data_IF_456000016917
#
_entry.id   IF_456000016917
#
_cell.length_a   1.000
_cell.length_b   1.000
_cell.length_c   1.000
_cell.angle_alpha   90.00
_cell.angle_beta   90.00
_cell.angle_gamma   90.00
#
_symmetry.space_group_name_H-M   'P 1'
#
loop_
_entity.id
_entity.type
_entity.pdbx_description
1 polymer ?
#
# COMPACT_ATOMS: atom_id res chain seq x y z
N UNK A 1 -21.18 21.62 -15.55
CA UNK A 1 -20.43 20.46 -14.84
C UNK A 1 -21.29 18.88 -14.70
N UNK A 2 -21.50 18.16 -14.94
CA UNK A 2 -22.19 16.60 -14.62
C UNK A 2 -21.24 15.92 -14.52
N UNK A 3 -19.62 16.00 -13.59
CA UNK A 3 -19.03 14.84 -13.46
C UNK A 3 -19.13 15.38 -11.91
N UNK A 4 -18.87 13.96 -10.79
CA UNK A 4 -18.39 14.01 -9.55
C UNK A 4 -17.24 14.64 -9.13
N UNK A 5 -17.25 15.68 -8.63
CA UNK A 5 -16.35 16.36 -7.74
C UNK A 5 -15.52 16.23 -7.11
N UNK A 6 -13.87 16.37 -7.55
CA UNK A 6 -13.13 15.81 -6.56
C UNK A 6 -12.67 16.52 -5.36
N UNK A 7 -12.31 15.31 -4.11
CA UNK A 7 -12.00 16.60 -3.12
C UNK A 7 -13.41 16.67 -1.86
N UNK A 8 -14.95 16.19 -2.90
CA UNK A 8 -15.90 16.47 -2.21
C UNK A 8 -15.93 15.17 -1.09
N UNK A 9 -16.23 15.24 0.04
CA UNK A 9 -16.57 14.07 0.87
C UNK A 9 -17.37 12.55 0.79
N UNK A 10 -18.53 12.98 -0.16
CA UNK A 10 -18.91 11.98 -0.42
C UNK A 10 -18.68 11.19 -1.57
N UNK A 11 -17.76 11.97 -2.50
CA UNK A 11 -17.69 11.34 -3.69
C UNK A 11 -16.51 10.34 -4.25
N UNK A 12 -16.43 9.47 -2.80
CA UNK A 12 -15.78 8.05 -2.90
C UNK A 12 -16.65 7.09 -2.46
N UNK A 13 -17.77 7.18 -1.69
CA UNK A 13 -18.76 6.72 -1.67
C UNK A 13 -19.83 6.39 -2.23
N UNK A 14 -20.01 7.59 -3.12
CA UNK A 14 -20.91 7.68 -4.63
C UNK A 14 -19.86 6.54 -6.04
N UNK A 15 -18.81 6.74 -5.64
CA UNK A 15 -17.96 6.04 -6.81
C UNK A 15 -17.86 4.28 -6.64
N UNK A 16 -17.89 4.64 -5.29
CA UNK A 16 -17.73 3.20 -4.76
C UNK A 16 -19.19 2.11 -4.78
N UNK A 17 -20.28 2.96 -4.70
CA UNK A 17 -21.70 2.25 -5.14
C UNK A 17 -21.90 2.50 -6.58
N UNK A 18 -21.41 3.25 -7.60
CA UNK A 18 -22.03 2.85 -8.77
C UNK A 18 -20.85 1.60 -9.55
N UNK A 19 -19.99 1.56 -8.99
CA UNK A 19 -18.88 0.28 -9.41
C UNK A 19 -19.18 -0.60 -9.03
N UNK A 20 -20.00 -1.22 -7.31
CA UNK A 20 -20.80 -1.89 -7.28
C UNK A 20 -21.75 -2.25 -7.87
N UNK A 21 -22.63 -0.90 -8.07
CA UNK A 21 -23.77 -1.33 -9.07
C UNK A 21 -23.49 -2.21 -10.64
N UNK A 22 -22.39 -1.88 -11.19
CA UNK A 22 -22.04 -2.31 -12.17
C UNK A 22 -21.58 -3.85 -12.42
N UNK A 23 -21.03 -4.11 -11.11
CA UNK A 23 -19.99 -5.44 -11.11
C UNK A 23 -21.59 -6.37 -10.66
N UNK A 24 -22.85 -6.23 -10.40
CA UNK A 24 -23.94 -6.71 -9.65
C UNK A 24 -24.54 -6.80 -10.46
N UNK A 25 -24.96 -6.18 -11.73
CA UNK A 25 -25.45 -6.32 -12.42
C UNK A 25 -24.78 -6.88 -13.96
N UNK A 26 -23.44 -7.27 -13.94
CA UNK A 26 -22.84 -8.20 -14.59
C UNK A 26 -22.92 -9.49 -14.23
N UNK A 27 -23.10 -10.21 -12.77
CA UNK A 27 -23.31 -11.26 -12.28
C UNK A 27 -24.06 -12.17 -13.51
N UNK A 28 -24.53 -12.44 -13.80
CA UNK A 28 -25.75 -13.31 -14.72
C UNK A 28 -24.61 -13.78 -15.88
N UNK A 29 -23.56 -13.13 -16.08
CA UNK A 29 -23.22 -13.06 -17.64
C UNK A 29 -21.35 -13.15 -17.44
N UNK A 30 -20.77 -12.79 -16.30
CA UNK A 30 -19.64 -12.96 -15.83
C UNK A 30 -19.24 -13.64 -14.64
N UNK A 31 -20.32 -13.85 -14.05
CA UNK A 31 -20.40 -14.55 -12.56
C UNK A 31 -19.90 -13.39 -11.52
N UNK A 32 -20.11 -14.54 -10.17
CA UNK A 32 -19.88 -13.68 -9.09
C UNK A 32 -18.42 -13.71 -8.57
N UNK A 33 -17.51 -13.60 -9.54
CA UNK A 33 -16.14 -13.98 -9.00
C UNK A 33 -16.01 -12.46 -9.23
N UNK A 34 -16.37 -11.52 -10.29
CA UNK A 34 -16.06 -10.19 -10.57
C UNK A 34 -17.19 -9.69 -9.54
N UNK A 35 -18.27 -9.62 -9.04
CA UNK A 35 -18.53 -9.43 -8.06
C UNK A 35 -17.74 -9.18 -6.66
N UNK A 36 -18.16 -10.35 -6.55
CA UNK A 36 -16.86 -10.81 -5.00
C UNK A 36 -15.47 -9.46 -5.32
N UNK A 37 -14.50 -9.58 -6.57
CA UNK A 37 -13.22 -8.83 -6.68
C UNK A 37 -13.95 -7.69 -6.44
N UNK A 38 -14.47 -6.82 -7.17
CA UNK A 38 -15.47 -5.62 -7.18
C UNK A 38 -15.50 -5.02 -5.67
N UNK A 39 -16.53 -5.56 -4.74
CA UNK A 39 -17.04 -5.94 -3.68
C UNK A 39 -16.01 -5.51 -2.48
N UNK A 40 -15.05 -6.41 -2.46
CA UNK A 40 -14.21 -7.06 -1.58
C UNK A 40 -12.64 -6.17 -1.71
N UNK A 41 -12.62 -6.47 -2.59
CA UNK A 41 -10.93 -5.96 -3.03
C UNK A 41 -10.63 -4.53 -3.96
N UNK A 42 -12.01 -3.85 -4.02
CA UNK A 42 -11.70 -2.41 -4.10
C UNK A 42 -11.55 -1.57 -3.01
N UNK A 43 -10.24 -0.76 -3.21
CA UNK A 43 -10.05 0.38 -1.92
C UNK A 43 -10.39 1.49 -3.03
N UNK A 44 -11.75 2.30 -3.04
CA UNK A 44 -12.15 3.31 -3.47
C UNK A 44 -12.00 2.80 -5.37
N UNK A 45 -10.76 3.65 -6.14
CA UNK A 45 -10.45 3.21 -7.35
C UNK A 45 -9.45 2.23 -7.55
N UNK A 46 -8.55 1.87 -6.03
CA UNK A 46 -7.34 0.72 -6.85
C UNK A 46 -8.08 -0.36 -6.74
N UNK A 47 -8.13 -1.22 -7.32
CA UNK A 47 -8.30 -2.87 -7.31
C UNK A 47 -6.96 -4.05 -7.00
N UNK A 48 -7.05 -4.43 -5.64
CA UNK A 48 -5.85 -5.44 -5.41
C UNK A 48 -6.14 -6.80 -5.14
N UNK A 49 -5.87 -8.09 -6.03
CA UNK A 49 -6.07 -8.88 -5.15
C UNK A 49 -5.02 -9.87 -6.04
N UNK A 50 -5.13 -11.30 -5.63
CA UNK A 50 -3.93 -12.19 -5.37
C UNK A 50 -4.25 -13.45 -6.02
N UNK A 51 -4.14 -14.50 -7.50
CA UNK A 51 -4.72 -15.26 -7.43
C UNK A 51 -3.41 -16.84 -7.02
N UNK A 52 -3.98 -18.11 -6.74
CA UNK A 52 -3.27 -18.71 -7.09
C UNK A 52 -2.27 -18.99 -8.56
N UNK A 53 -2.97 -19.27 -9.88
CA UNK A 53 -2.88 -19.42 -10.99
C UNK A 53 -2.56 -17.83 -11.73
N UNK A 54 -1.77 -17.62 -12.87
CA UNK A 54 -1.71 -16.79 -13.68
C UNK A 54 -2.74 -16.74 -14.54
N UNK A 55 -3.52 -18.07 -15.26
CA UNK A 55 -4.81 -18.10 -15.68
C UNK A 55 -6.09 -17.67 -14.95
N UNK A 56 -6.34 -17.98 -13.97
CA UNK A 56 -7.11 -17.14 -12.86
C UNK A 56 -7.33 -15.79 -12.58
N UNK A 57 -5.50 -15.15 -12.81
CA UNK A 57 -5.42 -13.60 -12.68
C UNK A 57 -6.16 -13.14 -13.94
N UNK A 58 -5.44 -13.81 -14.93
CA UNK A 58 -5.69 -13.20 -16.42
C UNK A 58 -7.26 -13.19 -16.95
N UNK A 59 -8.12 -14.36 -16.84
CA UNK A 59 -9.45 -14.52 -16.70
C UNK A 59 -10.27 -13.72 -15.27
N UNK A 60 -9.96 -13.46 -14.56
CA UNK A 60 -10.74 -12.66 -13.55
C UNK A 60 -10.46 -10.42 -13.87
N UNK A 61 -9.61 -10.79 -14.43
CA UNK A 61 -9.30 -9.15 -14.80
C UNK A 61 -9.89 -8.81 -16.33
N UNK A 62 -9.85 -9.74 -17.16
CA UNK A 62 -10.38 -9.66 -18.26
C UNK A 62 -12.15 -9.52 -18.34
N UNK A 63 -12.76 -10.31 -17.48
CA UNK A 63 -13.77 -10.69 -17.30
C UNK A 63 -14.90 -9.03 -16.22
N UNK A 64 -13.86 -8.88 -15.79
CA UNK A 64 -13.92 -7.69 -14.82
C UNK A 64 -13.77 -6.30 -15.72
N UNK A 65 -12.96 -6.07 -16.37
CA UNK A 65 -12.72 -5.40 -17.65
C UNK A 65 -13.50 -5.14 -18.47
N UNK A 66 -14.42 -6.31 -18.84
CA UNK A 66 -15.16 -6.35 -19.96
C UNK A 66 -16.44 -5.85 -19.60
N UNK A 67 -17.06 -6.59 -18.37
CA UNK A 67 -18.30 -6.09 -16.90
C UNK A 67 -18.27 -4.88 -16.82
N UNK A 68 -17.59 -4.47 -16.33
CA UNK A 68 -17.08 -2.83 -16.10
C UNK A 68 -17.65 -1.62 -17.12
N UNK A 69 -16.84 -2.18 -18.41
CA UNK A 69 -16.94 -1.50 -19.61
C UNK A 69 -18.26 -1.46 -19.99
N UNK A 70 -19.35 -3.22 -19.76
CA UNK A 70 -20.49 -3.13 -21.10
C UNK A 70 -21.59 -2.55 -19.81
N UNK A 71 -21.33 -2.28 -18.24
CA UNK A 71 -22.19 -2.32 -17.23
C UNK A 71 -22.31 -0.80 -16.48
N UNK A 72 -21.12 -0.22 -16.74
CA UNK A 72 -21.28 0.72 -16.26
C UNK A 72 -20.07 2.00 -16.79
N UNK A 73 -19.94 1.58 -18.15
CA UNK A 73 -18.96 2.55 -18.89
C UNK A 73 -17.68 2.92 -18.24
N UNK A 74 -17.29 1.95 -17.27
CA UNK A 74 -15.77 2.07 -16.77
C UNK A 74 -14.74 1.55 -16.81
N UNK A 75 -13.73 2.17 -17.67
CA UNK A 75 -12.30 1.75 -18.03
C UNK A 75 -11.81 1.23 -16.45
N UNK A 76 -11.71 0.17 -16.56
CA UNK A 76 -10.48 -0.71 -15.49
C UNK A 76 -9.07 -0.91 -16.39
N UNK A 77 -8.17 -0.07 -15.12
CA UNK A 77 -7.10 0.16 -16.41
C UNK A 77 -5.96 0.35 -15.31
N UNK A 78 -4.42 0.27 -15.69
CA UNK A 78 -2.96 0.17 -14.85
C UNK A 78 -3.01 -1.04 -14.19
N UNK A 79 -3.24 -1.83 -15.27
CA UNK A 79 -2.83 -3.44 -14.76
C UNK A 79 -1.24 -3.46 -14.33
N UNK A 80 -1.28 -3.63 -13.30
CA UNK A 80 0.34 -4.19 -12.71
C UNK A 80 0.51 -5.62 -12.16
N UNK A 81 1.64 -6.27 -11.93
CA UNK A 81 1.48 -7.61 -11.78
C UNK A 81 3.24 -8.14 -11.90
N UNK A 82 3.22 -9.03 -10.75
CA UNK A 82 4.79 -9.57 -10.24
C UNK A 82 4.76 -10.57 -11.63
N UNK A 83 4.03 -10.96 -11.87
CA UNK A 83 3.95 -11.90 -13.21
C UNK A 83 3.88 -11.11 -14.44
N UNK A 84 4.80 -11.67 -15.49
CA UNK A 84 5.12 -10.99 -16.92
C UNK A 84 4.14 -11.57 -17.68
N UNK A 85 3.67 -12.80 -17.89
CA UNK A 85 2.45 -13.18 -18.02
C UNK A 85 1.49 -12.66 -17.94
N UNK A 86 1.04 -12.44 -16.74
CA UNK A 86 0.11 -11.67 -16.69
C UNK A 86 -0.27 -10.34 -17.33
N UNK A 87 0.98 -9.84 -17.49
CA UNK A 87 1.01 -8.53 -17.73
C UNK A 87 1.56 -8.77 -19.41
N UNK A 88 1.44 -9.46 -19.91
CA UNK A 88 1.60 -9.54 -21.38
C UNK A 88 0.49 -9.93 -22.16
N UNK A 89 -0.86 -10.50 -21.26
CA UNK A 89 -2.22 -10.99 -21.18
C UNK A 89 -2.92 -9.37 -21.74
N UNK A 90 -2.47 -8.23 -21.45
CA UNK A 90 -3.11 -6.84 -21.60
C UNK A 90 -2.49 -6.03 -22.46
N UNK A 91 -3.23 -5.13 -23.00
CA UNK A 91 -2.74 -4.08 -24.03
C UNK A 91 -2.23 -3.22 -23.37
N UNK A 92 -0.40 -2.87 -24.06
CA UNK A 92 0.64 -1.79 -23.33
C UNK A 92 -0.20 -0.51 -22.97
N UNK A 93 -1.38 0.42 -23.73
CA UNK A 93 -2.40 1.33 -22.41
C UNK A 93 -2.96 1.30 -21.91
N UNK A 94 -3.43 -0.32 -21.42
CA UNK A 94 -3.92 -0.50 -20.25
C UNK A 94 -2.41 -0.71 -18.85
N UNK A 95 -1.72 -1.07 -19.08
CA UNK A 95 -0.72 -0.92 -18.18
C UNK A 95 -0.43 0.23 -17.67
N UNK A 96 0.11 0.00 -16.20
CA UNK A 96 0.56 1.41 -15.21
C UNK A 96 1.86 1.76 -15.99
N UNK A 97 1.64 3.35 -16.05
CA UNK A 97 2.05 4.06 -16.90
C UNK A 97 4.04 4.25 -16.55
N UNK A 98 4.72 2.89 -15.76
CA UNK A 98 5.59 3.02 -15.77
C UNK A 98 6.27 1.87 -16.46
N UNK A 99 5.05 0.82 -16.95
CA UNK A 99 5.27 -0.75 -17.26
C UNK A 99 4.90 -0.05 -18.74
N UNK A 100 4.38 0.77 -19.65
CA UNK A 100 3.80 0.95 -20.60
C UNK A 100 5.37 1.07 -21.83
N UNK A 101 6.51 1.24 -21.65
CA UNK A 101 7.53 1.47 -22.23
C UNK A 101 8.61 0.71 -22.05
N UNK A 102 8.03 -0.51 -20.94
CA UNK A 102 9.14 -1.65 -20.61
C UNK A 102 9.38 -2.63 -21.55
N UNK A 103 10.67 -3.48 -21.73
CA UNK A 103 10.70 -4.63 -22.46
C UNK A 103 10.75 -5.23 -20.82
N UNK A 104 9.34 -6.20 -20.89
CA UNK A 104 8.90 -7.22 -20.34
C UNK A 104 10.04 -8.58 -19.47
N UNK A 105 10.91 -8.59 -20.42
CA UNK A 105 11.27 -9.78 -20.50
C UNK A 105 12.95 -9.39 -20.27
N UNK A 106 13.88 -8.47 -20.87
CA UNK A 106 14.97 -7.74 -21.04
C UNK A 106 15.10 -6.39 -19.99
N UNK A 107 14.01 -5.58 -19.12
CA UNK A 107 14.35 -4.60 -18.91
C UNK A 107 13.94 -5.05 -16.90
N UNK A 108 14.50 -4.61 -15.58
CA UNK A 108 14.03 -4.61 -14.25
C UNK A 108 12.65 -3.97 -14.41
N UNK A 109 11.59 -4.50 -13.83
CA UNK A 109 10.36 -3.60 -13.82
C UNK A 109 10.69 -2.74 -12.57
N UNK A 110 9.98 -1.52 -13.31
CA UNK A 110 10.11 -0.14 -12.30
C UNK A 110 9.08 -0.67 -11.05
N UNK A 111 9.75 0.52 -9.77
CA UNK A 111 8.64 0.62 -8.52
C UNK A 111 7.33 0.51 -8.76
N UNK A 112 6.35 0.04 -8.28
CA UNK A 112 5.11 0.71 -8.43
C UNK A 112 4.84 1.44 -6.67
N UNK A 113 3.47 2.23 -7.04
CA UNK A 113 3.13 2.61 -5.93
C UNK A 113 1.26 1.93 -5.89
N UNK A 114 1.44 1.50 -5.10
CA UNK A 114 -0.24 0.91 -4.82
C UNK A 114 -0.59 1.03 -3.12
N UNK A 115 -1.47 1.94 -3.37
CA UNK A 115 -2.17 2.20 -1.54
C UNK A 115 -1.09 3.13 -0.58
N UNK A 116 -0.37 4.06 -1.73
CA UNK A 116 1.10 5.06 -0.90
C UNK A 116 2.25 4.38 -0.90
N UNK A 117 1.81 2.59 -1.30
CA UNK A 117 3.18 1.68 -0.58
C UNK A 117 4.20 1.78 -1.72
N UNK A 118 5.45 1.70 -1.89
CA UNK A 118 6.29 1.41 -2.76
C UNK A 118 6.66 -0.54 -2.46
N UNK A 119 6.76 -0.79 -3.71
CA UNK A 119 6.04 -2.16 -4.05
C UNK A 119 7.15 -2.35 -5.29
N UNK A 120 8.40 -3.36 -5.23
CA UNK A 120 8.94 -4.32 -6.27
C UNK A 120 8.39 -5.09 -6.76
N UNK A 121 7.99 -4.89 -7.71
CA UNK A 121 6.74 -5.71 -8.89
C UNK A 121 8.02 -7.07 -9.30
N UNK A 122 9.64 -6.93 -9.08
CA UNK A 122 10.29 -7.93 -9.78
C UNK A 122 10.59 -8.69 -8.65
N UNK A 123 10.69 -8.63 -7.62
CA UNK A 123 11.00 -9.42 -6.55
C UNK A 123 10.07 -9.83 -5.61
N UNK A 124 8.94 -9.21 -6.16
CA UNK A 124 7.96 -8.93 -5.09
C UNK A 124 7.68 -8.91 -3.68
N UNK A 125 8.74 -7.57 -3.05
CA UNK A 125 9.07 -7.15 -2.13
C UNK A 125 8.13 -5.45 -1.60
N UNK A 126 7.82 -5.19 -0.33
CA UNK A 126 7.79 -3.77 0.06
C UNK A 126 8.77 -3.10 -0.01
N UNK A 127 8.71 -1.74 0.02
CA UNK A 127 9.93 -0.68 0.12
C UNK A 127 9.67 0.24 0.65
N UNK A 128 10.26 0.71 1.56
CA UNK A 128 10.29 2.26 2.02
C UNK A 128 11.60 3.09 1.35
N UNK A 129 11.09 4.43 1.18
CA UNK A 129 11.90 5.44 0.53
C UNK A 129 12.18 6.64 1.59
N UNK A 130 12.96 7.20 2.30
CA UNK A 130 12.84 8.39 2.90
C UNK A 130 12.53 9.44 1.83
N UNK A 131 11.51 10.67 2.40
CA UNK A 131 11.56 12.01 1.79
C UNK A 131 13.00 12.16 1.93
N UNK A 132 13.56 13.24 0.79
CA UNK A 132 14.77 13.70 0.36
C UNK A 132 14.84 14.86 0.78
N UNK A 133 13.94 15.35 1.35
CA UNK A 133 13.23 17.09 2.10
C UNK A 133 14.09 17.53 2.87
N UNK A 134 14.98 18.17 3.22
CA UNK A 134 15.55 18.60 4.37
C UNK A 134 14.80 19.52 4.86
N UNK A 135 14.37 19.49 5.61
CA UNK A 135 12.89 19.94 7.00
C UNK A 135 13.84 20.33 7.94
N UNK A 136 13.31 21.34 8.28
CA UNK A 136 13.86 22.48 9.59
C UNK A 136 13.86 21.76 10.73
N UNK A 137 15.25 22.03 11.62
CA UNK A 137 15.01 21.08 13.03
C UNK A 137 14.65 21.90 14.09
N UNK A 138 12.96 21.63 13.60
CA UNK A 138 11.68 22.48 15.14
C UNK A 138 10.55 21.84 14.66
N UNK A 139 10.21 21.67 15.85
CA UNK A 139 8.78 20.85 16.39
C UNK A 139 8.12 20.21 15.19
N UNK A 140 7.53 21.61 14.10
CA UNK A 140 6.70 21.13 13.24
C UNK A 140 7.77 20.44 11.97
N UNK A 141 9.01 20.65 11.90
CA UNK A 141 9.75 19.81 10.45
C UNK A 141 10.28 18.26 11.46
N UNK A 142 10.11 17.91 12.77
CA UNK A 142 10.12 16.92 13.15
C UNK A 142 8.77 15.92 12.88
N UNK A 143 7.92 16.29 13.55
CA UNK A 143 6.59 16.15 13.26
C UNK A 143 5.87 15.71 11.86
N UNK A 144 6.44 16.52 11.05
CA UNK A 144 5.91 16.37 9.29
C UNK A 144 7.46 15.55 9.07
N UNK A 145 8.50 14.90 9.31
CA UNK A 145 9.83 14.17 8.93
C UNK A 145 8.87 13.00 9.68
N UNK A 146 8.46 12.34 10.64
CA UNK A 146 7.70 11.24 11.26
C UNK A 146 6.40 10.83 10.28
N UNK A 147 5.21 11.87 10.12
CA UNK A 147 4.27 11.62 9.53
C UNK A 147 4.86 11.22 8.20
N UNK A 148 5.85 11.62 7.32
CA UNK A 148 6.08 11.36 6.24
C UNK A 148 6.38 9.78 6.14
N UNK A 149 6.79 8.55 7.13
CA UNK A 149 6.96 7.66 7.03
C UNK A 149 5.81 6.96 6.85
N UNK A 150 5.06 6.64 5.59
CA UNK A 150 3.71 6.00 5.32
C UNK A 150 3.91 4.50 5.58
N UNK A 151 3.69 4.22 6.68
CA UNK A 151 3.47 2.53 7.10
C UNK A 151 1.90 2.07 7.86
N UNK A 152 0.80 1.91 6.94
CA UNK A 152 -0.25 1.46 7.23
C UNK A 152 -0.45 0.43 7.85
N UNK A 153 0.41 -0.71 7.64
CA UNK A 153 1.15 -2.24 8.29
C UNK A 153 1.77 -2.10 9.42
N UNK A 154 2.75 -1.39 9.84
CA UNK A 154 3.27 -1.41 11.13
C UNK A 154 4.72 -2.15 11.00
N UNK A 155 5.38 -2.30 9.93
CA UNK A 155 6.67 -2.82 9.81
C UNK A 155 7.50 -2.23 9.71
N UNK A 156 7.83 -1.03 9.70
CA UNK A 156 8.46 0.69 10.71
C UNK A 156 7.99 0.68 12.34
N UNK A 157 6.97 -0.14 12.49
CA UNK A 157 6.76 0.28 13.88
C UNK A 157 8.50 0.69 14.81
N UNK A 158 8.91 -0.29 15.00
CA UNK A 158 10.06 -0.40 15.83
C UNK A 158 11.02 0.92 15.57
N UNK A 159 10.80 1.78 14.93
CA UNK A 159 11.87 2.87 14.69
C UNK A 159 10.76 3.76 14.43
N UNK A 160 9.75 4.21 13.70
CA UNK A 160 8.71 5.09 13.89
C UNK A 160 8.79 5.37 15.45
N UNK A 161 8.34 4.68 16.61
CA UNK A 161 8.27 4.83 18.01
C UNK A 161 8.88 5.45 18.30
N UNK A 162 10.52 5.50 18.37
CA UNK A 162 11.47 6.02 18.67
C UNK A 162 11.43 7.56 18.46
N UNK A 163 10.87 8.09 17.61
CA UNK A 163 11.14 9.13 16.81
C UNK A 163 10.11 10.22 17.60
N UNK A 164 8.46 8.74 17.77
CA UNK A 164 7.29 9.54 18.56
C UNK A 164 7.89 9.53 19.96
N UNK A 165 8.75 8.95 20.58
CA UNK A 165 8.99 9.80 21.73
C UNK A 165 10.16 10.87 21.71
N UNK A 166 10.77 10.98 21.04
CA UNK A 166 11.88 12.34 20.74
C UNK A 166 10.86 13.51 20.57
N UNK A 167 9.60 13.36 20.00
CA UNK A 167 8.71 14.42 19.49
C UNK A 167 7.41 14.56 20.73
N UNK A 168 7.33 13.34 21.53
CA UNK A 168 6.84 14.00 23.05
C UNK A 168 7.47 14.12 24.03
N UNK A 169 8.82 13.76 24.07
CA UNK A 169 9.79 14.98 24.85
C UNK A 169 9.89 16.04 24.28
N UNK A 170 10.04 16.64 23.43
CA UNK A 170 9.77 17.79 22.18
C UNK A 170 9.02 18.96 22.89
N UNK A 171 7.54 17.90 22.41
CA UNK A 171 6.37 18.37 22.85
C UNK A 171 5.95 19.19 24.46
N UNK A 172 6.97 18.44 25.31
CA UNK A 172 6.54 18.44 26.64
C UNK A 172 7.74 20.01 26.86
N UNK A 173 8.59 20.31 26.08
CA UNK A 173 9.42 21.46 26.10
C UNK A 173 8.55 22.48 26.07
N UNK A 174 9.00 24.02 26.68
CA UNK A 174 7.81 24.92 26.45
C UNK A 174 8.44 25.84 25.46
N UNK A 175 9.22 25.54 23.97
CA UNK A 175 9.50 26.06 23.48
C UNK A 175 7.96 25.81 21.67
N UNK A 176 8.25 26.78 21.07
CA UNK A 176 6.76 27.34 20.28
C UNK A 176 7.69 26.43 18.48
N UNK A 177 6.20 25.84 17.62
CA UNK A 177 6.56 24.78 16.47
C UNK A 177 7.87 25.29 16.09
N UNK A 178 7.99 26.73 15.40
CA UNK A 178 8.99 26.80 14.24
C UNK A 178 10.31 27.52 15.03
N UNK A 179 10.57 27.68 16.54
CA UNK A 179 11.51 27.53 16.91
C UNK A 179 12.67 26.62 16.91
N UNK A 180 14.06 26.74 16.65
CA UNK A 180 14.98 25.73 16.68
C UNK A 180 14.96 25.44 18.17
N UNK A 181 15.44 23.44 17.75
CA UNK A 181 15.67 22.89 19.13
C UNK A 181 16.81 23.36 20.01
N UNK A 182 16.98 22.81 21.21
CA UNK A 182 18.27 22.97 21.81
C UNK A 182 19.40 21.81 21.51
N UNK A 183 20.75 21.70 21.31
CA UNK A 183 21.41 21.62 20.88
C UNK A 183 21.32 19.64 21.35
N UNK A 184 20.97 19.59 22.54
CA UNK A 184 21.14 17.68 22.56
C UNK A 184 20.07 17.41 22.25
N UNK A 185 18.75 18.11 22.15
CA UNK A 185 17.27 17.36 21.07
C UNK A 185 17.75 17.45 19.78
N UNK A 186 18.31 18.23 19.26
CA UNK A 186 18.87 18.23 18.04
C UNK A 186 19.64 17.11 17.63
N UNK A 187 20.27 16.88 18.82
CA UNK A 187 21.39 16.01 17.72
C UNK A 187 20.87 14.26 18.22
N UNK A 188 20.26 14.24 19.34
CA UNK A 188 19.09 13.01 19.33
C UNK A 188 18.37 12.61 18.52
N UNK A 189 17.76 14.10 17.85
CA UNK A 189 16.76 13.63 16.66
C UNK A 189 17.67 13.37 15.46
N UNK A 190 18.63 14.24 14.96
CA UNK A 190 19.99 13.53 13.81
C UNK A 190 20.20 12.33 14.28
N UNK A 191 20.45 11.30 15.36
CA UNK A 191 20.82 10.88 15.83
C UNK A 191 20.04 9.62 15.03
N UNK A 192 18.56 9.55 15.53
CA UNK A 192 17.58 9.10 14.66
C UNK A 192 17.53 9.07 13.49
N UNK A 193 17.07 9.91 13.14
CA UNK A 193 17.06 10.62 11.70
C UNK A 193 17.87 9.65 10.75
N UNK A 194 19.48 9.58 11.21
CA UNK A 194 20.34 8.59 10.55
C UNK A 194 19.97 7.24 10.57
N UNK A 195 19.85 6.76 11.81
CA UNK A 195 18.82 5.08 11.53
C UNK A 195 18.15 5.43 10.17
N UNK A 196 17.46 6.23 9.39
CA UNK A 196 16.58 5.94 8.67
C UNK A 196 16.91 5.33 7.46
N UNK A 197 18.24 5.68 7.59
CA UNK A 197 18.80 5.64 5.94
C UNK A 197 18.93 3.82 5.99
N UNK A 198 18.87 3.39 6.57
CA UNK A 198 19.03 1.64 6.90
C UNK A 198 17.54 1.26 6.59
N UNK A 199 16.23 1.71 6.38
CA UNK A 199 15.09 1.29 6.08
C UNK A 199 14.88 1.22 4.54
N UNK A 200 16.02 2.04 3.99
CA UNK A 200 16.12 1.73 2.20
C UNK A 200 16.58 0.91 1.79
N UNK A 201 17.20 -0.08 2.87
CA UNK A 201 17.73 -1.40 2.09
C UNK A 201 16.70 -2.19 2.81
N UNK A 202 16.03 -1.94 3.52
CA UNK A 202 14.67 -3.19 4.22
C UNK A 202 13.71 -3.62 3.12
N UNK A 203 14.00 -4.43 2.30
CA UNK A 203 12.93 -5.48 1.62
C UNK A 203 11.96 -6.59 2.60
N UNK A 204 10.52 -6.10 2.30
CA UNK A 204 9.75 -7.30 3.05
C UNK A 204 9.11 -7.55 2.09
N UNK A 205 9.01 -9.06 2.01
CA UNK A 205 8.14 -9.62 1.14
C UNK A 205 6.64 -9.50 1.19
N UNK A 206 5.84 -9.30 0.48
CA UNK A 206 4.58 -8.84 -0.21
C UNK A 206 3.80 -10.03 0.72
N UNK A 207 4.43 -11.50 0.53
CA UNK A 207 3.56 -12.06 0.47
C UNK A 207 3.85 -13.19 1.71
N UNK A 208 2.95 -13.10 2.74
CA UNK A 208 3.13 -13.62 4.02
C UNK A 208 2.95 -15.07 4.15
N UNK A 209 2.28 -15.52 3.55
CA UNK A 209 2.64 -17.28 3.37
C UNK A 209 2.37 -17.60 2.23
N UNK A 210 2.99 -18.23 1.41
CA UNK A 210 3.41 -18.59 -0.24
C UNK A 210 2.40 -19.74 0.02
N UNK A 211 2.53 -20.76 0.36
CA UNK A 211 1.52 -21.42 0.51
C UNK A 211 0.09 -22.27 0.66
N UNK A 212 -0.41 -20.79 1.30
CA UNK A 212 -2.40 -20.86 1.84
C UNK A 212 -3.00 -21.75 1.44
N UNK A 213 -3.14 -22.14 -0.50
CA UNK A 213 -3.82 -23.33 -0.57
C UNK A 213 -3.68 -24.79 0.30
N UNK A 214 -2.66 -25.03 0.68
CA UNK A 214 -2.42 -26.35 0.94
C UNK A 214 -2.06 -26.60 2.54
N UNK A 215 -2.92 -26.12 3.39
CA UNK A 215 -2.80 -26.00 4.75
C UNK A 215 -4.51 -26.23 5.13
N UNK A 216 -4.58 -27.88 6.19
CA UNK A 216 -5.83 -27.22 6.68
C UNK A 216 -6.82 -26.73 7.58
N UNK A 217 -5.73 -25.85 8.28
CA UNK A 217 -6.12 -25.09 9.46
C UNK A 217 -4.91 -23.82 9.64
N UNK A 218 -5.20 -22.92 9.79
CA UNK A 218 -4.65 -21.66 8.98
C UNK A 218 -4.77 -20.60 11.13
N UNK A 219 -3.65 -20.41 11.79
CA UNK A 219 -3.86 -19.30 12.76
C UNK A 219 -3.32 -18.38 12.79
N UNK A 220 -3.94 -17.34 13.14
CA UNK A 220 -3.44 -15.75 12.79
C UNK A 220 -3.33 -15.33 14.68
N UNK A 221 -1.93 -15.80 15.15
CA UNK A 221 -1.56 -15.09 16.33
C UNK A 221 -1.16 -13.51 16.22
N UNK A 222 -1.74 -13.17 17.08
CA UNK A 222 -1.73 -11.78 17.49
C UNK A 222 -1.29 -11.36 18.73
N UNK A 223 0.01 -10.68 19.55
CA UNK A 223 0.77 -10.63 20.33
C UNK A 223 0.28 -8.96 20.39
N UNK A 224 -0.01 -8.43 21.63
CA UNK A 224 -0.16 -7.33 22.35
C UNK A 224 0.73 -7.10 23.59
N UNK A 225 1.63 -6.34 23.54
CA UNK A 225 2.40 -5.75 25.18
C UNK A 225 1.89 -3.94 24.68
N UNK A 226 2.37 -3.46 26.20
CA UNK A 226 1.57 -2.44 26.51
C UNK A 226 3.03 -1.77 27.63
N UNK A 227 3.43 -0.62 27.05
CA UNK A 227 4.35 0.04 28.27
C UNK A 227 3.49 1.34 28.61
N UNK A 228 4.60 2.01 30.20
CA UNK A 228 3.84 3.60 29.78
C UNK A 228 4.56 4.82 28.65
N UNK A 229 5.35 4.10 27.85
CA UNK A 229 6.01 4.35 26.67
C UNK A 229 5.48 5.07 25.68
N UNK A 230 4.63 3.35 25.53
CA UNK A 230 3.77 2.92 24.10
C UNK A 230 3.28 1.53 24.36
N UNK A 231 2.21 1.33 23.21
CA UNK A 231 1.58 -0.30 22.71
C UNK A 231 2.61 -0.56 21.16
N UNK A 232 2.49 -2.05 21.38
CA UNK A 232 3.09 -2.58 20.00
C UNK A 232 2.15 -3.77 20.14
N UNK A 233 2.17 -4.21 19.05
CA UNK A 233 0.97 -5.45 18.21
C UNK A 233 1.99 -6.09 17.59
N UNK A 234 2.58 -7.59 17.11
CA UNK A 234 2.97 -8.27 16.54
C UNK A 234 2.22 -9.34 15.88
N UNK A 235 2.36 -9.41 14.73
CA UNK A 235 1.33 -10.91 14.44
C UNK A 235 2.77 -11.62 13.70
N UNK A 236 1.63 -13.03 14.32
CA UNK A 236 2.78 -14.39 13.31
C UNK A 236 1.40 -15.09 13.11
N UNK A 237 1.88 -15.93 11.89
CA UNK A 237 0.99 -17.16 11.49
C UNK A 237 2.34 -18.57 11.88
N UNK A 238 0.94 -19.41 11.84
CA UNK A 238 1.28 -20.53 12.09
C UNK A 238 0.59 -21.51 10.88
N UNK A 239 0.99 -22.66 10.67
CA UNK A 239 0.43 -23.69 9.68
C UNK A 239 0.59 -24.77 10.26
N UNK A 240 -0.63 -25.38 11.01
CA UNK A 240 -0.89 -26.86 11.11
C UNK A 240 -0.97 -27.69 10.17
N UNK A 241 -0.13 -28.69 10.35
CA UNK A 241 -0.63 -30.01 9.01
C UNK A 241 -1.66 -30.79 9.43
#
# INVERSE_FOLDING_TARGET
MRVHVFGNSPSPAVATLGLRKAAQASELEFGSHVTSFVTRNFYVDDGLTSCPTKEEAVKLMKDTQQALAKYGNLRLHKFASNCAEVMSAFHASDLASNLKDLDLECDSKPLQRSLGRSWDVNTDNFLFQLSSENKPITRRGILSTINSLYDPLGFLAPVIIQGKLLLRKIVSETVDWDQPLTDETADEWKSWRDTLIAIETLRIPRTYVPYLSKTATKELHVFSDASKSHSSCCISSHDRQ
#
